data_IF_732529965202
#
_entry.id   IF_732529965202
#
_cell.length_a   1.000
_cell.length_b   1.000
_cell.length_c   1.000
_cell.angle_alpha   90.00
_cell.angle_beta   90.00
_cell.angle_gamma   90.00
#
_symmetry.space_group_name_H-M   'P 1'
#
loop_
_entity.id
_entity.type
_entity.pdbx_description
1 polymer ?
#
# COMPACT_ATOMS: atom_id res chain seq x y z
N UNK A 1 -3.02 -0.17 8.85
CA UNK A 1 -4.20 -0.32 8.82
C UNK A 1 -4.35 -1.20 10.23
N UNK A 2 -5.71 -1.00 11.08
CA UNK A 2 -6.62 -1.82 12.43
C UNK A 2 -7.40 -2.92 12.04
N UNK A 3 -7.07 -3.48 13.39
CA UNK A 3 -8.45 -4.68 13.15
C UNK A 3 -9.70 -4.22 12.51
N UNK A 4 -9.92 -3.30 12.64
CA UNK A 4 -11.83 -3.30 12.47
C UNK A 4 -11.46 -2.83 11.13
N UNK A 5 -10.80 -2.05 10.24
CA UNK A 5 -10.32 -1.94 9.07
C UNK A 5 -10.47 -3.11 8.54
N UNK A 6 -9.31 -3.97 8.64
CA UNK A 6 -9.42 -5.58 7.91
C UNK A 6 -10.46 -6.23 8.06
N UNK A 7 -11.04 -6.46 9.12
CA UNK A 7 -12.66 -7.00 9.30
C UNK A 7 -13.38 -6.72 7.79
N UNK A 8 -13.67 -5.17 8.30
CA UNK A 8 -14.52 -4.40 7.07
C UNK A 8 -14.31 -4.58 5.97
N UNK A 9 -12.73 -4.58 5.71
CA UNK A 9 -12.27 -5.04 4.22
C UNK A 9 -12.83 -6.48 3.94
N UNK A 10 -12.00 -7.56 4.11
CA UNK A 10 -12.96 -9.01 4.31
C UNK A 10 -13.83 -9.20 4.99
N UNK A 11 -14.58 -7.93 5.05
CA UNK A 11 -16.32 -8.42 4.81
C UNK A 11 -16.79 -9.54 6.09
N UNK A 12 -15.71 -9.44 7.23
CA UNK A 12 -16.18 -10.31 8.47
C UNK A 12 -16.10 -9.66 9.63
N UNK A 13 -16.58 -10.43 10.32
CA UNK A 13 -17.07 -9.96 12.06
C UNK A 13 -15.29 -9.97 12.49
N UNK A 14 -15.38 -9.13 13.62
CA UNK A 14 -14.05 -8.97 13.97
C UNK A 14 -13.51 -10.21 14.78
N UNK A 15 -14.68 -10.90 15.13
CA UNK A 15 -14.72 -12.38 16.11
C UNK A 15 -13.97 -13.35 15.00
N UNK A 16 -14.79 -13.47 14.05
CA UNK A 16 -14.19 -14.11 12.88
C UNK A 16 -12.91 -14.22 12.75
N UNK A 17 -12.31 -12.90 12.46
CA UNK A 17 -10.58 -12.57 12.29
C UNK A 17 -10.00 -12.67 13.67
N UNK A 18 -10.52 -12.92 14.87
CA UNK A 18 -10.03 -13.29 15.85
C UNK A 18 -9.82 -14.86 15.88
N UNK A 19 -10.54 -15.97 15.50
CA UNK A 19 -10.64 -17.25 15.05
C UNK A 19 -9.84 -17.73 14.05
N UNK A 20 -9.83 -17.13 13.19
CA UNK A 20 -8.46 -16.96 11.77
C UNK A 20 -6.96 -16.82 12.35
N UNK A 21 -6.77 -15.66 13.39
CA UNK A 21 -5.64 -15.19 14.19
C UNK A 21 -5.41 -16.90 14.51
N UNK A 22 -6.19 -17.61 15.47
CA UNK A 22 -5.56 -18.89 16.12
C UNK A 22 -6.06 -19.89 15.51
N UNK A 23 -6.84 -20.02 14.53
CA UNK A 23 -7.52 -21.51 13.96
C UNK A 23 -6.16 -21.31 12.87
N UNK A 24 -6.35 -20.13 11.84
CA UNK A 24 -5.49 -20.41 10.31
C UNK A 24 -4.57 -19.18 10.83
N UNK A 25 -3.42 -19.68 10.97
CA UNK A 25 -2.59 -18.12 11.37
C UNK A 25 -1.66 -17.64 9.62
N UNK A 26 -1.47 -18.73 9.01
CA UNK A 26 -0.82 -18.60 7.66
C UNK A 26 -2.05 -18.02 6.22
N UNK A 27 -3.36 -18.26 6.89
CA UNK A 27 -4.01 -17.51 6.16
C UNK A 27 -3.97 -15.95 6.10
N UNK A 28 -4.13 -15.80 7.54
CA UNK A 28 -3.37 -13.91 8.35
C UNK A 28 -2.44 -13.63 7.63
N UNK A 29 -1.25 -14.25 7.85
CA UNK A 29 0.19 -14.05 7.49
C UNK A 29 -0.23 -13.48 5.71
N UNK A 30 -1.00 -14.38 4.57
CA UNK A 30 -1.16 -14.15 3.47
C UNK A 30 -1.81 -13.25 3.12
N UNK A 31 -2.38 -12.63 3.61
CA UNK A 31 -3.59 -11.48 3.92
C UNK A 31 -2.75 -10.61 3.83
N UNK A 32 -2.41 -10.30 4.93
CA UNK A 32 -1.10 -9.35 5.77
C UNK A 32 0.06 -9.17 4.43
N UNK A 33 0.44 -9.73 3.89
CA UNK A 33 1.46 -9.92 3.36
C UNK A 33 1.11 -9.19 1.38
N UNK A 34 -0.19 -9.51 1.27
CA UNK A 34 -1.01 -9.17 0.21
C UNK A 34 -1.35 -7.79 0.36
N UNK A 35 -1.96 -7.49 1.47
CA UNK A 35 -1.71 -5.44 1.93
C UNK A 35 -0.54 -4.73 1.62
N UNK A 36 0.52 -5.40 2.57
CA UNK A 36 1.66 -4.60 2.54
C UNK A 36 2.17 -4.52 1.48
N UNK A 37 2.23 -5.86 0.33
CA UNK A 37 2.85 -5.52 -0.73
C UNK A 37 2.16 -4.71 -1.75
N UNK A 38 1.04 -4.49 -1.29
CA UNK A 38 -0.36 -3.25 -2.03
C UNK A 38 0.18 -2.05 -2.26
N UNK A 39 0.60 -1.74 -0.31
CA UNK A 39 0.74 -0.68 -0.10
C UNK A 39 2.40 -0.02 -0.22
N UNK A 40 3.35 -0.59 -0.89
CA UNK A 40 4.51 -0.66 -1.32
C UNK A 40 4.62 -0.78 -2.94
N UNK A 41 3.44 -1.29 -3.65
CA UNK A 41 3.32 -0.57 -5.13
C UNK A 41 3.11 0.88 -5.12
N UNK A 42 1.74 1.44 -4.13
CA UNK A 42 1.48 2.39 -4.22
C UNK A 42 2.40 3.67 -3.99
N UNK A 43 3.20 3.54 -2.74
CA UNK A 43 4.03 4.29 -2.34
C UNK A 43 5.41 4.55 -3.35
N UNK A 44 5.46 3.44 -3.91
CA UNK A 44 6.36 3.20 -5.14
C UNK A 44 6.06 3.60 -6.42
N UNK A 45 4.43 3.82 -6.51
CA UNK A 45 4.14 4.99 -7.94
C UNK A 45 4.49 6.43 -7.50
N UNK A 46 3.89 6.75 -6.54
CA UNK A 46 3.61 8.13 -5.66
C UNK A 46 5.42 8.42 -5.41
N UNK A 47 6.23 7.88 -5.59
CA UNK A 47 7.81 8.47 -5.51
C UNK A 47 8.43 8.29 -7.13
N UNK A 48 7.64 7.37 -7.60
CA UNK A 48 8.11 7.52 -9.35
C UNK A 48 7.48 9.02 -9.78
N UNK A 49 6.52 9.04 -9.64
CA UNK A 49 5.63 10.35 -9.76
C UNK A 49 6.65 11.57 -9.38
N UNK A 50 7.33 11.73 -8.50
CA UNK A 50 8.24 12.89 -7.80
C UNK A 50 9.17 12.50 -8.45
N UNK A 51 10.23 11.63 -8.69
CA UNK A 51 10.93 11.54 -9.72
C UNK A 51 10.32 12.18 -11.11
N UNK A 52 9.85 11.94 -11.72
CA UNK A 52 9.50 12.55 -13.12
C UNK A 52 8.96 14.32 -12.99
N UNK A 53 8.41 14.39 -11.60
CA UNK A 53 8.44 15.74 -11.58
C UNK A 53 9.25 16.29 -11.16
N UNK A 54 10.55 15.76 -10.53
CA UNK A 54 11.72 16.32 -10.55
C UNK A 54 12.57 16.67 -11.84
N UNK A 55 12.29 15.65 -12.48
CA UNK A 55 13.15 15.62 -14.16
C UNK A 55 12.25 16.81 -14.96
N UNK A 56 11.21 16.80 -15.02
CA UNK A 56 10.49 17.74 -15.72
C UNK A 56 10.79 19.13 -15.28
N UNK A 57 10.87 19.64 -13.97
CA UNK A 57 11.03 21.17 -13.27
C UNK A 57 12.63 21.38 -14.14
N UNK A 58 13.75 20.13 -13.74
CA UNK A 58 14.78 20.18 -14.69
C UNK A 58 15.19 20.87 -16.07
N UNK A 59 14.10 19.93 -17.10
CA UNK A 59 13.87 20.55 -18.07
C UNK A 59 13.39 21.56 -18.74
N UNK A 60 12.10 22.07 -17.82
CA UNK A 60 11.55 23.58 -18.16
C UNK A 60 12.94 24.39 -17.76
N UNK A 61 13.67 24.39 -16.67
CA UNK A 61 14.54 24.89 -16.34
C UNK A 61 15.27 25.56 -17.31
N UNK A 62 16.37 24.36 -17.86
CA UNK A 62 17.01 24.52 -18.80
C UNK A 62 16.64 25.40 -20.36
N UNK A 63 15.10 24.85 -20.24
CA UNK A 63 14.47 25.89 -21.91
C UNK A 63 14.49 27.25 -21.30
N UNK A 64 14.50 27.85 -20.45
CA UNK A 64 14.24 29.29 -20.13
C UNK A 64 15.15 29.88 -19.99
N UNK A 65 16.26 28.80 -19.78
CA UNK A 65 17.99 29.85 -19.80
C UNK A 65 18.62 29.94 -21.47
N UNK A 66 17.81 29.48 -22.33
CA UNK A 66 18.10 29.30 -23.78
C UNK A 66 17.40 30.62 -24.73
#
# INVERSE_FOLDING_TARGET
MNRQELAKLLNVSRNTLTNWEKEKPELVRLINQGLALDEQIEETKKYLEKLENIKRRALISKKINL
#
